data_IF_623461504515
#
_entry.id   IF_623461504515
#
_cell.length_a   1.000
_cell.length_b   1.000
_cell.length_c   1.000
_cell.angle_alpha   90.00
_cell.angle_beta   90.00
_cell.angle_gamma   90.00
#
_symmetry.space_group_name_H-M   'P 1'
#
loop_
_entity.id
_entity.type
_entity.pdbx_description
1 polymer ?
#
# COMPACT_ATOMS: atom_id res chain seq x y z
N UNK A 1 -16.00 19.94 -16.01
CA UNK A 1 -16.01 19.59 -14.50
C UNK A 1 -15.49 20.65 -13.20
N UNK A 2 -16.55 20.30 -12.32
CA UNK A 2 -16.24 21.29 -11.28
C UNK A 2 -14.98 21.03 -10.80
N UNK A 3 -14.49 21.91 -9.79
CA UNK A 3 -13.48 21.92 -8.93
C UNK A 3 -13.51 20.96 -7.87
N UNK A 4 -14.61 20.21 -7.45
CA UNK A 4 -14.55 18.85 -6.84
C UNK A 4 -14.59 18.14 -7.40
N UNK A 5 -14.66 18.02 -8.56
CA UNK A 5 -14.99 16.31 -9.39
C UNK A 5 -13.10 16.39 -9.48
N UNK A 6 -12.14 17.41 -9.82
CA UNK A 6 -11.19 17.50 -10.36
C UNK A 6 -10.01 17.24 -9.06
N UNK A 7 -10.33 17.80 -7.83
CA UNK A 7 -9.88 17.02 -6.51
C UNK A 7 -10.00 15.68 -6.53
N UNK A 8 -11.28 15.42 -6.55
CA UNK A 8 -11.44 13.81 -6.21
C UNK A 8 -10.01 12.91 -6.94
N UNK A 9 -10.40 13.01 -8.41
CA UNK A 9 -9.44 12.07 -9.61
C UNK A 9 -8.18 12.21 -9.24
N UNK A 10 -7.62 13.99 -8.68
CA UNK A 10 -6.37 13.45 -8.23
C UNK A 10 -5.83 12.55 -6.95
N UNK A 11 -7.00 13.06 -6.28
CA UNK A 11 -6.56 11.86 -4.74
C UNK A 11 -6.74 10.37 -5.05
N UNK A 12 -7.68 10.10 -5.90
CA UNK A 12 -7.39 8.46 -6.73
C UNK A 12 -6.27 8.09 -7.14
N UNK A 13 -5.74 9.16 -7.83
CA UNK A 13 -4.36 8.78 -8.61
C UNK A 13 -3.43 8.55 -7.68
N UNK A 14 -3.62 9.83 -6.29
CA UNK A 14 -2.76 9.56 -5.67
C UNK A 14 -2.71 8.20 -4.69
N UNK A 15 -3.98 7.68 -4.15
CA UNK A 15 -4.35 6.46 -3.61
C UNK A 15 -3.35 5.65 -4.14
N UNK A 16 -3.89 5.23 -5.92
CA UNK A 16 -3.36 4.22 -6.48
C UNK A 16 -1.92 4.61 -6.91
N UNK A 17 -1.35 5.28 -6.76
CA UNK A 17 0.09 5.77 -6.77
C UNK A 17 0.93 4.79 -4.91
N UNK A 18 -0.01 5.83 -4.54
CA UNK A 18 0.45 4.67 -2.73
C UNK A 18 0.46 3.62 -2.94
N UNK A 19 -0.43 2.87 -3.58
CA UNK A 19 -1.00 1.38 -3.54
C UNK A 19 0.46 1.04 -4.22
N UNK A 20 0.66 1.08 -5.41
CA UNK A 20 1.60 0.81 -6.19
C UNK A 20 3.29 0.62 -5.59
N UNK A 21 3.44 1.94 -4.59
CA UNK A 21 4.43 1.77 -4.20
C UNK A 21 4.54 1.00 -2.98
N UNK A 22 3.70 0.99 -2.16
CA UNK A 22 3.46 0.06 -0.95
C UNK A 22 3.96 -1.45 -1.37
N UNK A 23 2.78 -1.61 -2.57
CA UNK A 23 3.11 -3.45 -3.00
C UNK A 23 4.30 -3.81 -3.14
N UNK A 24 5.56 -2.80 -4.02
CA UNK A 24 6.62 -2.82 -4.22
C UNK A 24 7.55 -2.76 -3.13
N UNK A 25 7.26 -2.10 -1.81
CA UNK A 25 8.15 -2.11 -0.74
C UNK A 25 8.13 -3.67 -0.08
N UNK A 26 6.72 -4.44 -0.03
CA UNK A 26 6.66 -5.51 0.54
C UNK A 26 7.17 -6.53 -0.18
N UNK A 27 6.77 -6.26 -1.73
CA UNK A 27 7.58 -7.75 -2.77
C UNK A 27 9.48 -7.50 -2.35
N UNK A 28 9.76 -6.26 -1.87
CA UNK A 28 11.22 -6.01 -1.80
C UNK A 28 11.89 -6.97 -0.50
N UNK A 29 10.52 -6.26 0.68
CA UNK A 29 10.90 -7.15 1.60
C UNK A 29 10.79 -8.27 2.04
N UNK A 30 9.80 -8.74 1.32
CA UNK A 30 9.83 -10.80 0.84
C UNK A 30 10.61 -10.86 0.43
N UNK A 31 11.50 -10.97 -0.58
CA UNK A 31 12.61 -10.84 -1.69
C UNK A 31 13.50 -11.13 -0.32
N UNK A 32 14.03 -10.22 0.50
CA UNK A 32 15.13 -9.72 0.99
C UNK A 32 14.88 -11.01 2.29
N UNK A 33 13.79 -11.31 2.48
CA UNK A 33 13.56 -12.13 3.93
C UNK A 33 13.78 -13.84 3.52
N UNK A 34 13.11 -13.61 1.98
CA UNK A 34 13.53 -15.15 1.27
C UNK A 34 15.22 -15.49 1.12
N UNK A 35 15.85 -14.63 1.34
CA UNK A 35 17.54 -15.19 1.03
C UNK A 35 17.90 -15.11 2.78
N UNK A 36 17.11 -14.15 4.05
CA UNK A 36 17.87 -14.48 4.74
C UNK A 36 17.74 -15.73 5.90
N UNK A 37 18.84 -16.10 6.20
CA UNK A 37 18.96 -17.74 7.39
C UNK A 37 18.44 -17.76 8.55
N UNK A 38 18.34 -16.13 8.97
CA UNK A 38 17.64 -16.01 10.81
C UNK A 38 17.27 -14.51 10.60
N UNK A 39 16.04 -13.87 10.09
CA UNK A 39 15.74 -12.72 10.37
C UNK A 39 14.80 -12.23 11.48
N UNK A 40 15.84 -11.34 12.11
CA UNK A 40 15.21 -10.42 13.90
C UNK A 40 13.81 -10.28 14.08
N UNK A 41 13.52 -10.68 15.17
CA UNK A 41 12.12 -10.19 15.14
C UNK A 41 11.97 -8.86 14.96
N UNK A 42 12.72 -7.75 14.57
CA UNK A 42 11.88 -6.27 14.40
C UNK A 42 11.80 -6.65 12.92
N UNK A 43 12.69 -6.98 12.49
CA UNK A 43 12.59 -7.08 10.75
C UNK A 43 11.38 -7.90 10.43
N UNK A 44 11.18 -8.90 11.09
CA UNK A 44 9.78 -9.69 10.95
C UNK A 44 8.63 -8.68 11.15
N UNK A 45 8.52 -7.80 12.35
CA UNK A 45 7.28 -7.31 13.08
C UNK A 45 7.34 -5.67 11.69
N UNK A 46 8.64 -5.05 11.08
CA UNK A 46 8.55 -4.18 10.18
C UNK A 46 7.64 -4.72 8.95
N UNK A 47 8.23 -5.91 8.60
CA UNK A 47 7.44 -6.64 7.93
C UNK A 47 5.93 -6.36 7.86
N UNK A 48 5.13 -7.35 8.93
CA UNK A 48 3.99 -7.08 9.06
C UNK A 48 3.36 -5.99 9.17
N UNK A 49 4.00 -4.48 9.36
CA UNK A 49 3.24 -3.60 9.43
C UNK A 49 3.50 -3.20 7.52
N UNK A 50 4.15 -3.43 7.26
CA UNK A 50 4.22 -3.10 5.98
C UNK A 50 3.06 -3.40 5.04
N UNK A 51 2.83 -4.98 5.42
CA UNK A 51 1.66 -5.39 4.54
C UNK A 51 0.33 -4.95 5.23
N UNK A 52 0.14 -4.15 6.49
CA UNK A 52 -1.01 -4.14 7.45
C UNK A 52 -1.23 -2.73 6.37
N UNK A 53 -0.11 -1.76 6.08
CA UNK A 53 -0.31 -0.55 5.38
C UNK A 53 -0.80 -0.77 3.98
N UNK A 54 -0.18 -1.78 3.29
CA UNK A 54 -0.69 -2.57 2.22
C UNK A 54 -2.16 -2.78 2.18
N UNK A 55 -2.47 -3.59 3.03
CA UNK A 55 -4.28 -4.34 3.40
C UNK A 55 -4.77 -3.07 3.52
N UNK A 56 -4.53 -1.78 4.31
CA UNK A 56 -5.07 -0.73 4.57
C UNK A 56 -5.58 0.19 3.13
N UNK A 57 -4.17 0.26 2.77
CA UNK A 57 -4.44 1.30 1.50
C UNK A 57 -5.39 0.51 0.17
N UNK A 58 -5.76 -0.95 0.30
CA UNK A 58 -6.75 -1.63 -0.44
C UNK A 58 -7.69 -1.59 0.09
N UNK A 59 -8.43 -1.32 1.18
CA UNK A 59 -9.50 -1.51 1.60
C UNK A 59 -9.99 -0.31 1.45
N UNK A 60 -9.30 0.86 1.32
CA UNK A 60 -9.30 2.28 0.96
C UNK A 60 -9.80 3.09 -0.34
N UNK A 61 -9.10 2.23 -1.24
CA UNK A 61 -9.43 2.33 -2.30
C UNK A 61 -10.94 1.18 -3.31
N UNK A 62 -11.30 -0.07 -2.21
CA UNK A 62 -12.30 -0.80 -2.54
C UNK A 62 -13.69 0.34 -2.45
N UNK A 63 -13.60 1.42 -0.96
CA UNK A 63 -14.54 2.11 -0.65
C UNK A 63 -14.61 2.89 -1.54
N UNK A 64 -13.58 3.85 -2.00
CA UNK A 64 -13.76 4.66 -3.56
C UNK A 64 -14.26 4.13 -3.92
N UNK A 65 -14.04 3.35 -4.72
CA UNK A 65 -15.13 2.08 -6.08
C UNK A 65 -16.42 1.76 -5.11
N UNK A 66 -16.97 1.64 -4.14
CA UNK A 66 -18.28 1.79 -3.82
C UNK A 66 -19.11 2.87 -3.87
N UNK A 67 -18.40 4.22 -3.73
CA UNK A 67 -19.09 5.12 -3.54
C UNK A 67 -18.77 6.10 -5.56
N UNK A 68 -18.39 5.40 -6.25
CA UNK A 68 -18.42 6.10 -7.48
C UNK A 68 -19.57 5.44 -8.22
#
# INVERSE_FOLDING_TARGET
MGKKQKIRKKEEERLYQLISRQKEKCQRQEELLAKSIDPSDEVLTQMKMEEAKYRFLLREARRLKKQI
#
